data_IF_967257456291
#
_entry.id   IF_967257456291
#
_cell.length_a   1.000
_cell.length_b   1.000
_cell.length_c   1.000
_cell.angle_alpha   90.00
_cell.angle_beta   90.00
_cell.angle_gamma   90.00
#
_symmetry.space_group_name_H-M   'P 1'
#
loop_
_entity.id
_entity.type
_entity.pdbx_description
1 polymer ?
#
# COMPACT_ATOMS: atom_id res chain seq x y z
N UNK A 1 8.44 22.80 -14.39
CA UNK A 1 8.51 21.80 -12.85
C UNK A 1 8.18 20.64 -13.69
N UNK A 2 9.59 19.50 -13.74
CA UNK A 2 9.04 18.14 -13.63
C UNK A 2 8.82 17.91 -12.58
N UNK A 3 7.08 17.49 -13.17
CA UNK A 3 6.59 16.50 -12.09
C UNK A 3 6.97 14.95 -11.71
N UNK A 4 7.51 14.86 -10.57
CA UNK A 4 7.75 13.39 -9.91
C UNK A 4 7.21 12.41 -10.49
N UNK A 5 7.88 11.24 -11.04
CA UNK A 5 6.71 10.13 -11.35
C UNK A 5 6.08 10.00 -10.18
N UNK A 6 4.61 8.71 -10.00
CA UNK A 6 3.78 8.42 -9.64
C UNK A 6 4.45 7.29 -8.20
N UNK A 7 5.52 6.97 -8.86
CA UNK A 7 6.41 5.67 -7.86
C UNK A 7 7.51 7.02 -6.69
N UNK A 8 8.12 8.10 -7.44
CA UNK A 8 8.52 8.38 -6.08
C UNK A 8 8.20 9.34 -5.49
N UNK A 9 6.41 9.73 -6.40
CA UNK A 9 5.73 10.72 -5.37
C UNK A 9 5.16 9.48 -4.17
N UNK A 10 5.08 8.63 -4.43
CA UNK A 10 4.14 7.69 -3.11
C UNK A 10 5.18 7.72 -2.42
N UNK A 11 6.72 6.85 -2.69
CA UNK A 11 7.84 6.81 -1.87
C UNK A 11 8.15 8.23 -1.14
N UNK A 12 7.88 9.21 -1.76
CA UNK A 12 7.72 10.58 -0.62
C UNK A 12 7.32 10.48 0.29
N UNK A 13 5.85 10.26 0.10
CA UNK A 13 4.86 10.87 1.01
C UNK A 13 4.47 9.49 1.99
N UNK A 14 5.19 8.28 1.86
CA UNK A 14 5.33 7.12 2.79
C UNK A 14 6.14 7.54 3.67
N UNK A 15 7.49 7.69 2.89
CA UNK A 15 8.82 7.31 3.96
C UNK A 15 8.32 8.19 5.13
N UNK A 16 9.15 7.62 6.04
CA UNK A 16 9.60 8.53 7.38
C UNK A 16 10.24 9.66 6.84
N UNK A 17 10.53 10.58 8.24
CA UNK A 17 12.06 11.75 8.09
C UNK A 17 12.83 10.94 8.31
N UNK A 18 14.03 10.96 7.25
CA UNK A 18 15.40 10.97 7.49
C UNK A 18 15.55 9.31 7.17
N UNK A 19 14.73 8.58 6.84
CA UNK A 19 14.57 6.75 6.40
C UNK A 19 14.75 7.08 4.56
N UNK A 20 15.70 6.02 4.10
CA UNK A 20 15.98 6.06 2.82
C UNK A 20 15.12 4.44 2.41
N UNK A 21 14.42 4.07 2.93
CA UNK A 21 13.50 3.56 2.10
C UNK A 21 12.38 3.25 3.45
N UNK A 22 11.22 1.92 2.87
CA UNK A 22 9.60 2.20 3.90
C UNK A 22 9.63 1.02 4.62
N UNK A 23 9.65 0.75 5.45
CA UNK A 23 8.66 -0.34 6.41
C UNK A 23 7.33 -0.12 6.09
N UNK A 24 7.15 -2.00 6.67
CA UNK A 24 5.42 -2.35 7.12
C UNK A 24 4.62 -1.79 7.53
N UNK A 25 5.32 -0.41 8.57
CA UNK A 25 4.65 0.42 9.48
C UNK A 25 4.36 1.28 8.83
N UNK A 26 4.94 1.59 7.89
CA UNK A 26 4.88 3.09 6.37
C UNK A 26 3.50 2.99 5.78
N UNK A 27 3.06 2.09 5.69
CA UNK A 27 1.73 1.47 4.52
C UNK A 27 0.30 1.31 5.80
N UNK A 28 0.83 1.41 6.71
CA UNK A 28 -0.52 1.71 7.82
C UNK A 28 -1.38 3.00 8.05
N UNK A 29 -1.27 4.04 8.22
CA UNK A 29 -1.80 5.01 8.03
C UNK A 29 -2.86 4.96 6.58
N UNK A 30 -2.03 4.51 5.23
CA UNK A 30 -2.85 4.08 3.57
C UNK A 30 -3.75 3.66 3.69
N UNK A 31 -3.40 2.07 4.82
CA UNK A 31 -4.14 1.29 4.61
C UNK A 31 -5.90 1.27 5.64
N UNK A 32 -5.17 2.20 7.04
CA UNK A 32 -6.91 2.50 7.38
C UNK A 32 -7.14 3.57 6.86
N UNK A 33 -6.95 4.46 6.23
CA UNK A 33 -7.65 5.10 5.62
C UNK A 33 -8.17 4.60 4.59
N UNK A 34 -7.53 3.74 3.78
CA UNK A 34 -8.15 2.56 2.75
C UNK A 34 -9.79 2.06 3.39
N UNK A 35 -9.41 1.27 3.74
CA UNK A 35 -10.61 0.36 5.51
C UNK A 35 -11.29 1.48 5.61
N UNK A 36 -11.11 2.53 6.24
CA UNK A 36 -12.52 3.76 6.37
C UNK A 36 -13.58 4.42 5.35
N UNK A 37 -12.42 4.58 4.09
CA UNK A 37 -13.45 5.21 3.24
C UNK A 37 -13.93 4.38 2.12
N UNK A 38 -13.18 3.08 1.47
CA UNK A 38 -13.71 1.89 0.78
C UNK A 38 -14.67 1.62 0.91
N UNK A 39 -16.08 1.53 -0.29
CA UNK A 39 -17.25 1.11 -0.16
C UNK A 39 -17.37 -0.46 0.03
N UNK A 40 -16.61 -0.72 -1.01
CA UNK A 40 -15.80 -2.24 -0.89
C UNK A 40 -15.56 -3.07 0.25
N UNK A 41 -15.32 -2.75 1.12
CA UNK A 41 -14.68 -2.76 2.68
C UNK A 41 -15.54 -2.28 4.04
N UNK A 42 -16.43 -1.93 3.26
CA UNK A 42 -17.45 -1.32 4.56
C UNK A 42 -17.72 -2.60 5.59
N UNK A 43 -18.17 -3.97 5.12
CA UNK A 43 -18.11 -4.47 5.57
C UNK A 43 -17.53 -5.36 6.68
N UNK A 44 -16.20 -4.56 6.64
CA UNK A 44 -15.28 -4.88 7.90
C UNK A 44 -15.56 -3.51 8.95
N UNK A 45 -16.04 -2.79 8.49
CA UNK A 45 -16.54 -1.60 9.91
C UNK A 45 -16.86 -2.34 11.42
N UNK A 46 -17.72 -3.28 11.24
CA UNK A 46 -17.98 -3.57 12.40
C UNK A 46 -17.31 -4.75 12.93
N UNK A 47 -16.24 -5.03 12.40
CA UNK A 47 -14.90 -6.26 13.13
C UNK A 47 -13.60 -5.63 12.82
N UNK A 48 -13.07 -5.01 13.94
CA UNK A 48 -11.87 -4.15 14.45
C UNK A 48 -10.75 -5.46 14.11
N UNK A 49 -10.95 -6.43 14.57
CA UNK A 49 -9.93 -7.75 14.30
C UNK A 49 -9.81 -8.01 13.47
N UNK A 50 -10.98 -7.88 12.59
CA UNK A 50 -10.73 -8.43 10.87
C UNK A 50 -9.98 -6.95 10.35
N UNK A 51 -10.56 -5.50 10.46
CA UNK A 51 -9.89 -5.04 9.72
C UNK A 51 -8.17 -4.95 10.15
N UNK A 52 -7.92 -5.07 11.00
CA UNK A 52 -6.48 -5.13 11.59
C UNK A 52 -5.47 -6.33 11.12
N UNK A 53 -5.89 -7.47 10.75
CA UNK A 53 -5.43 -8.74 10.01
C UNK A 53 -6.10 -8.66 8.75
N UNK A 54 -6.34 -8.06 8.01
CA UNK A 54 -6.70 -7.13 6.33
C UNK A 54 -5.88 -6.54 6.06
N UNK A 55 -5.66 -5.05 6.99
CA UNK A 55 -4.46 -4.59 6.94
C UNK A 55 -3.24 -4.91 7.09
N UNK A 56 -2.75 -5.98 7.96
CA UNK A 56 -1.70 -6.66 7.94
C UNK A 56 -1.06 -7.58 6.77
N UNK A 57 -2.45 -8.35 6.19
CA UNK A 57 -2.04 -8.95 4.89
C UNK A 57 -2.05 -8.62 3.92
N UNK A 58 -2.55 -7.55 3.44
CA UNK A 58 -2.34 -6.33 2.51
C UNK A 58 -0.43 -5.99 2.49
N UNK A 59 -0.19 -5.74 3.63
CA UNK A 59 1.42 -5.47 3.82
C UNK A 59 1.92 -6.84 3.77
N UNK A 60 1.97 -7.60 4.18
CA UNK A 60 2.17 -8.58 3.74
C UNK A 60 2.70 -9.01 2.15
N UNK A 61 1.32 -9.10 1.82
CA UNK A 61 1.65 -9.02 0.15
C UNK A 61 2.08 -8.62 -0.46
N UNK A 62 2.44 -6.73 -0.29
CA UNK A 62 2.56 -5.70 -1.01
C UNK A 62 4.55 -6.26 -0.27
N UNK A 63 4.65 -5.75 0.79
CA UNK A 63 6.46 -7.19 0.47
C UNK A 63 6.71 -8.06 0.70
N UNK A 64 6.05 -8.86 -0.25
CA UNK A 64 6.00 -10.04 -0.59
C UNK A 64 6.28 -10.05 -1.98
N UNK A 65 5.40 -9.11 -2.78
CA UNK A 65 5.40 -8.87 -4.40
C UNK A 65 6.36 -7.87 -4.59
N UNK A 66 6.83 -6.99 -3.67
CA UNK A 66 7.68 -5.37 -4.27
C UNK A 66 9.39 -5.50 -2.97
N UNK A 67 9.51 -6.17 -2.22
CA UNK A 67 10.69 -6.21 -1.32
C UNK A 67 11.26 -7.88 -2.07
N UNK A 68 12.15 -7.41 -2.98
CA UNK A 68 12.79 -8.51 -3.46
C UNK A 68 14.29 -9.00 -3.12
N UNK A 69 14.95 -7.97 -2.10
CA UNK A 69 15.63 -7.87 -1.20
C UNK A 69 15.09 -9.28 0.30
N UNK A 70 14.18 -9.08 0.63
CA UNK A 70 13.71 -10.13 1.87
C UNK A 70 13.98 -9.42 2.70
N UNK A 71 14.76 -8.21 3.08
CA UNK A 71 15.06 -7.26 4.05
C UNK A 71 14.28 -6.85 4.64
N UNK A 72 13.35 -6.34 4.66
CA UNK A 72 11.81 -5.49 5.20
C UNK A 72 11.99 -3.88 4.79
N UNK A 73 13.06 -3.67 4.02
CA UNK A 73 13.27 -2.47 3.72
C UNK A 73 12.91 -1.77 2.01
N UNK A 74 12.01 -2.10 1.85
CA UNK A 74 11.48 -1.34 0.53
C UNK A 74 11.80 -0.07 0.22
N UNK A 75 12.44 -0.75 -0.67
CA UNK A 75 13.44 0.73 -1.48
C UNK A 75 12.72 1.41 -2.95
N UNK A 76 12.89 2.54 -3.06
CA UNK A 76 12.65 3.31 -4.24
C UNK A 76 12.50 2.75 -5.49
N UNK A 77 13.61 1.94 -5.73
CA UNK A 77 13.98 0.67 -6.81
C UNK A 77 13.08 -0.18 -6.96
N UNK A 78 12.81 -0.52 -6.13
CA UNK A 78 11.46 -1.79 -5.78
C UNK A 78 10.50 -1.34 -6.37
N UNK A 79 9.62 0.05 -5.78
CA UNK A 79 8.38 0.55 -6.00
C UNK A 79 8.39 0.43 -7.35
N UNK A 80 9.69 1.13 -8.08
CA UNK A 80 9.55 1.84 -9.63
C UNK A 80 9.53 0.73 -10.17
N UNK A 81 10.10 -0.58 -9.73
CA UNK A 81 9.61 -1.67 -11.02
C UNK A 81 8.30 -2.39 -10.43
N UNK A 82 7.80 -2.59 -9.44
CA UNK A 82 6.49 -3.27 -8.84
C UNK A 82 5.20 -2.66 -9.18
N UNK A 83 4.31 -3.31 -9.56
CA UNK A 83 3.28 -2.75 -9.89
C UNK A 83 2.31 -1.80 -8.89
N UNK A 84 3.13 -1.49 -8.05
CA UNK A 84 2.19 -1.05 -6.42
C UNK A 84 1.37 -0.14 -6.90
N UNK A 85 2.08 1.48 -8.02
CA UNK A 85 1.57 2.38 -7.84
C UNK A 85 0.37 1.48 -9.11
N UNK A 86 -0.07 1.27 -9.65
CA UNK A 86 -1.04 0.53 -10.39
C UNK A 86 -2.03 -0.31 -9.81
N UNK A 87 -1.19 -1.02 -8.87
CA UNK A 87 -2.66 -1.42 -7.86
C UNK A 87 -3.26 -0.30 -7.10
N UNK A 88 -2.21 0.34 -6.19
CA UNK A 88 -3.17 1.69 -5.55
C UNK A 88 -4.12 2.54 -6.58
N UNK A 89 -3.93 2.50 -7.59
CA UNK A 89 -4.60 3.28 -8.60
C UNK A 89 -5.85 2.55 -8.66
N UNK A 90 -6.10 1.39 -9.11
CA UNK A 90 -7.11 0.37 -9.43
C UNK A 90 -8.05 0.13 -8.31
N UNK A 91 -7.35 0.08 -6.84
CA UNK A 91 -8.10 0.03 -5.77
C UNK A 91 -9.19 1.39 -5.76
N UNK A 92 -8.59 2.85 -5.74
CA UNK A 92 -9.35 4.01 -5.77
C UNK A 92 -10.07 4.12 -6.91
N UNK A 93 -10.05 2.94 -7.98
CA UNK A 93 -10.97 3.72 -8.83
C UNK A 93 -11.84 2.41 -8.94
N UNK A 94 -11.89 1.25 -8.67
CA UNK A 94 -12.81 0.21 -8.27
C UNK A 94 -13.43 0.06 -7.19
N UNK A 95 -15.14 0.22 -7.27
CA UNK A 95 -15.87 -0.22 -6.21
C UNK A 95 -15.96 -1.36 -5.44
N UNK A 96 -15.66 -2.71 -6.46
CA UNK A 96 -15.73 -4.09 -6.08
C UNK A 96 -14.04 -4.31 -5.95
N UNK A 97 -13.90 -4.47 -4.25
CA UNK A 97 -12.70 -4.55 -3.86
C UNK A 97 -11.63 -6.20 -4.35
N UNK A 98 -12.98 -7.22 -4.74
CA UNK A 98 -12.51 -8.61 -5.26
C UNK A 98 -11.49 -8.08 -6.72
N UNK A 99 -12.13 -7.33 -7.50
CA UNK A 99 -11.56 -7.29 -8.88
C UNK A 99 -9.87 -6.43 -8.73
N UNK A 100 -9.32 -6.06 -7.81
CA UNK A 100 -8.45 -5.64 -7.20
C UNK A 100 -7.50 -7.06 -7.10
N UNK A 101 -7.74 -8.13 -6.39
CA UNK A 101 -7.13 -8.88 -6.25
C UNK A 101 -6.76 -9.88 -7.25
N UNK A 102 -7.01 -9.67 -8.31
CA UNK A 102 -7.08 -10.81 -9.34
C UNK A 102 -5.26 -10.75 -10.35
#
# INVERSE_FOLDING_TARGET
MLRADGATRIFSVLRQQDKNYLTQEDFRPVLRELLLTHHGLEFLHDTPEFQERYAETVIFRIFYHCNKAGNGQLQHREIRRSNLLAALQQVDAEEDINKVLT
#
